data_IF_400475847461
#
_entry.id   IF_400475847461
#
_cell.length_a   1.000
_cell.length_b   1.000
_cell.length_c   1.000
_cell.angle_alpha   90.00
_cell.angle_beta   90.00
_cell.angle_gamma   90.00
#
_symmetry.space_group_name_H-M   'P 1'
#
loop_
_entity.id
_entity.type
_entity.pdbx_description
1 polymer ?
#
# COMPACT_ATOMS: atom_id res chain seq x y z
N UNK A 1 0.70 21.69 -4.37
CA UNK A 1 0.65 20.92 -5.29
C UNK A 1 2.05 19.79 -4.66
N UNK A 2 1.49 18.61 -3.92
CA UNK A 2 2.48 18.00 -3.66
C UNK A 2 3.30 17.32 -5.07
N UNK A 3 4.95 17.37 -5.13
CA UNK A 3 5.71 16.63 -6.36
C UNK A 3 6.10 15.14 -5.60
N UNK A 4 5.35 13.96 -6.98
CA UNK A 4 5.81 12.87 -6.07
C UNK A 4 7.23 12.20 -6.20
N UNK A 5 7.88 11.90 -5.65
CA UNK A 5 9.13 10.82 -5.83
C UNK A 5 9.05 9.41 -5.85
N UNK A 6 8.69 9.58 -7.28
CA UNK A 6 8.94 7.82 -7.19
C UNK A 6 9.68 6.86 -7.34
N UNK A 7 11.09 7.08 -7.26
CA UNK A 7 11.82 6.70 -7.17
C UNK A 7 12.39 6.66 -5.15
N UNK A 8 12.04 7.64 -4.78
CA UNK A 8 12.22 7.39 -2.85
C UNK A 8 10.94 6.23 -2.71
N UNK A 9 9.74 6.53 -3.36
CA UNK A 9 8.95 5.45 -3.00
C UNK A 9 9.31 4.19 -2.95
N UNK A 10 9.98 3.85 -4.16
CA UNK A 10 10.33 2.75 -4.69
C UNK A 10 11.70 2.18 -3.54
N UNK A 11 12.05 3.28 -3.15
CA UNK A 11 13.45 2.77 -2.45
C UNK A 11 12.83 2.46 -1.06
N UNK A 12 11.64 3.17 -0.61
CA UNK A 12 11.12 2.69 0.73
C UNK A 12 10.73 1.91 0.34
N UNK A 13 10.08 1.57 -0.52
CA UNK A 13 9.39 -0.29 -0.10
C UNK A 13 10.79 -1.22 -0.27
N UNK A 14 11.49 -0.90 -1.09
CA UNK A 14 12.73 -1.85 -1.50
C UNK A 14 12.61 -2.43 -0.43
N UNK A 15 13.15 -1.43 0.57
CA UNK A 15 14.09 -1.60 1.99
C UNK A 15 13.29 -2.50 3.21
N UNK A 16 12.03 -1.99 2.88
CA UNK A 16 10.82 -2.37 4.24
C UNK A 16 10.23 -3.89 3.24
N UNK A 17 10.65 -4.52 2.23
CA UNK A 17 10.44 -5.63 1.79
C UNK A 17 11.55 -6.38 2.91
N UNK A 18 12.48 -6.54 2.72
CA UNK A 18 13.50 -6.94 3.80
C UNK A 18 12.99 -7.21 5.18
N UNK A 19 11.84 -6.69 5.40
CA UNK A 19 11.76 -7.35 6.95
C UNK A 19 10.19 -8.10 6.43
N UNK A 20 10.07 -8.21 5.57
CA UNK A 20 8.93 -9.11 4.83
C UNK A 20 8.69 -10.35 6.41
N UNK A 21 7.79 -10.49 6.37
CA UNK A 21 7.89 -12.33 7.32
C UNK A 21 6.67 -13.46 6.08
N UNK A 22 7.68 -14.15 5.20
CA UNK A 22 7.61 -14.81 4.08
C UNK A 22 8.27 -16.15 3.63
N UNK A 23 8.07 -16.90 5.19
CA UNK A 23 8.32 -18.43 5.38
C UNK A 23 7.84 -19.36 4.38
N UNK A 24 6.64 -19.16 4.24
CA UNK A 24 5.81 -20.33 3.27
C UNK A 24 5.77 -19.70 1.66
N UNK A 25 5.18 -18.98 1.25
CA UNK A 25 5.17 -18.16 -0.37
C UNK A 25 6.65 -17.99 -0.73
N UNK A 26 7.83 -17.15 0.16
CA UNK A 26 9.05 -16.86 -0.07
C UNK A 26 8.74 -15.56 -0.82
N UNK A 27 7.56 -14.95 -1.26
CA UNK A 27 7.44 -13.47 -1.48
C UNK A 27 7.38 -12.41 -0.48
N UNK A 28 8.47 -12.02 -0.66
CA UNK A 28 8.72 -10.73 0.20
C UNK A 28 8.12 -9.68 -0.65
N UNK A 29 7.50 -8.60 0.18
CA UNK A 29 6.42 -7.82 -0.63
C UNK A 29 6.40 -6.38 0.29
N UNK A 30 7.32 -4.96 -0.06
CA UNK A 30 6.92 -3.90 0.75
C UNK A 30 6.66 -3.04 -0.26
N UNK A 31 5.56 -2.19 0.77
CA UNK A 31 4.80 -0.95 0.05
C UNK A 31 5.32 0.12 0.91
N UNK A 32 5.14 1.12 0.11
CA UNK A 32 5.41 2.65 0.60
C UNK A 32 4.50 3.94 0.02
N UNK A 33 4.02 4.38 0.91
CA UNK A 33 3.22 5.58 0.37
C UNK A 33 3.43 6.82 1.38
N UNK A 34 3.04 7.71 -0.01
CA UNK A 34 3.44 9.56 0.31
C UNK A 34 1.57 9.98 1.01
N UNK A 35 1.67 10.57 1.94
CA UNK A 35 0.85 11.03 2.69
C UNK A 35 0.63 12.37 2.38
N UNK A 36 -0.37 13.54 2.55
CA UNK A 36 -0.69 14.38 2.39
C UNK A 36 -0.23 15.57 2.84
N UNK A 37 0.48 15.16 3.90
CA UNK A 37 1.55 16.09 4.44
C UNK A 37 2.92 15.72 4.41
N UNK A 38 2.90 15.14 3.39
CA UNK A 38 4.39 15.16 3.12
C UNK A 38 5.31 13.71 3.53
N UNK A 39 4.52 12.94 4.71
CA UNK A 39 5.20 11.87 5.40
C UNK A 39 4.78 10.75 4.51
N UNK A 40 5.79 9.64 4.65
CA UNK A 40 5.97 8.35 4.55
C UNK A 40 6.04 7.52 5.29
N UNK A 41 4.83 6.46 4.50
CA UNK A 41 4.66 5.54 5.58
C UNK A 41 5.12 4.36 4.80
N UNK A 42 4.82 2.95 5.62
CA UNK A 42 5.54 1.76 4.62
C UNK A 42 4.87 0.88 5.85
N UNK A 43 4.62 -0.48 4.78
CA UNK A 43 4.80 -1.76 5.56
C UNK A 43 5.43 -2.67 4.94
N UNK A 44 5.44 -4.08 5.11
CA UNK A 44 5.80 -5.71 4.81
C UNK A 44 4.63 -6.52 4.88
N UNK A 45 4.66 -7.48 3.94
CA UNK A 45 3.85 -8.86 4.14
C UNK A 45 4.39 -9.47 5.22
N UNK A 46 3.06 -9.75 5.80
CA UNK A 46 3.55 -10.92 7.08
C UNK A 46 2.71 -11.90 6.91
N UNK A 47 3.32 -13.00 6.78
CA UNK A 47 2.80 -14.39 6.11
C UNK A 47 2.13 -15.26 7.94
N UNK A 48 1.41 -15.94 7.64
CA UNK A 48 0.87 -17.02 9.14
C UNK A 48 0.56 -18.72 8.30
N UNK A 49 0.98 -19.76 9.25
CA UNK A 49 0.68 -20.82 8.82
C UNK A 49 -0.78 -21.09 8.44
N UNK A 50 -1.42 -20.32 9.06
CA UNK A 50 -3.10 -20.02 8.90
C UNK A 50 -2.96 -19.10 8.20
N UNK A 51 -3.60 -20.01 6.88
CA UNK A 51 -3.13 -18.55 5.47
C UNK A 51 -4.28 -17.69 5.19
N UNK A 52 -5.09 -18.05 5.86
CA UNK A 52 -6.31 -16.57 6.24
C UNK A 52 -6.05 -15.66 6.76
N UNK A 53 -4.85 -15.90 7.75
CA UNK A 53 -4.39 -14.65 8.95
C UNK A 53 -3.21 -13.79 7.87
N UNK A 54 -3.24 -14.17 6.64
CA UNK A 54 -1.95 -13.63 6.45
C UNK A 54 -2.62 -11.69 5.80
N UNK A 55 -1.66 -11.33 6.50
CA UNK A 55 -1.51 -9.71 5.91
C UNK A 55 -0.28 -8.96 4.69
N UNK A 56 -1.35 -8.57 4.13
CA UNK A 56 -1.00 -7.86 2.68
C UNK A 56 0.22 -6.89 3.18
N UNK A 57 1.44 -6.29 2.46
CA UNK A 57 2.35 -5.28 2.93
C UNK A 57 1.45 -3.94 2.77
N UNK A 58 0.35 -3.80 2.15
CA UNK A 58 -0.67 -2.82 2.06
C UNK A 58 -1.64 -2.55 3.64
N UNK A 59 -1.69 -3.52 4.16
CA UNK A 59 -2.39 -3.55 5.95
C UNK A 59 -1.33 -3.00 6.58
N UNK A 60 -0.03 -3.36 6.59
CA UNK A 60 1.07 -2.33 7.12
C UNK A 60 1.04 -1.15 7.09
N UNK A 61 1.16 -0.66 5.99
CA UNK A 61 0.71 0.58 5.54
C UNK A 61 0.06 1.75 6.04
N UNK A 62 -1.19 1.39 5.77
CA UNK A 62 -2.47 1.72 6.40
C UNK A 62 -2.34 1.88 8.12
N UNK A 63 -1.91 0.80 8.42
CA UNK A 63 -1.75 0.97 9.88
C UNK A 63 -0.75 2.31 10.58
N UNK A 64 0.01 2.08 9.70
CA UNK A 64 0.76 3.33 9.54
C UNK A 64 0.92 4.43 9.65
N UNK A 65 -0.33 4.57 8.42
CA UNK A 65 -0.81 5.87 8.19
C UNK A 65 -1.69 6.24 9.59
N UNK A 66 -2.54 5.43 9.90
CA UNK A 66 -2.97 6.21 11.34
C UNK A 66 -2.31 6.16 12.96
N UNK A 67 -1.43 5.40 12.84
CA UNK A 67 -0.38 4.94 13.64
C UNK A 67 0.36 6.29 13.87
N UNK A 68 0.59 7.19 12.66
CA UNK A 68 2.07 8.06 12.75
C UNK A 68 0.95 9.64 12.30
N UNK A 69 -0.31 9.08 12.69
CA UNK A 69 -1.03 10.98 12.51
C UNK A 69 -2.15 10.87 11.58
N UNK A 70 -2.72 9.75 10.83
CA UNK A 70 -3.54 9.41 9.59
C UNK A 70 -3.13 10.81 8.58
N UNK A 71 -4.21 11.12 7.99
CA UNK A 71 -4.16 11.65 6.56
C UNK A 71 -4.64 10.58 5.57
N UNK A 72 -4.31 11.64 4.67
CA UNK A 72 -4.44 11.25 3.02
C UNK A 72 -3.28 10.21 2.31
N UNK A 73 -3.43 9.00 1.64
CA UNK A 73 -2.55 8.83 0.71
C UNK A 73 -2.57 9.26 -0.38
N UNK A 74 -1.57 10.05 -1.19
CA UNK A 74 -1.69 10.32 -2.28
C UNK A 74 -0.55 9.51 -3.00
N UNK A 75 0.04 8.83 -3.20
CA UNK A 75 0.92 7.85 -3.49
C UNK A 75 1.11 6.42 -3.50
N UNK A 76 1.43 5.52 -3.97
CA UNK A 76 1.65 4.35 -3.45
C UNK A 76 2.22 3.53 -4.10
N UNK A 77 4.16 2.47 -3.88
CA UNK A 77 4.05 1.57 -4.17
C UNK A 77 4.42 0.44 -3.82
N UNK A 78 4.18 -0.50 -4.27
CA UNK A 78 4.26 -2.03 -3.57
C UNK A 78 5.19 -2.78 -4.90
N UNK A 79 6.62 -3.36 -4.04
CA UNK A 79 7.70 -3.89 -4.86
C UNK A 79 7.49 -5.08 -3.93
N UNK A 80 8.25 -6.22 -4.84
CA UNK A 80 9.17 -7.85 -4.53
C UNK A 80 10.25 -7.30 -3.67
N UNK A 81 11.09 -8.26 -3.43
CA UNK A 81 12.17 -8.40 -2.78
C UNK A 81 13.53 -7.60 -3.93
N UNK A 82 13.08 -8.00 -5.00
CA UNK A 82 13.73 -7.87 -5.69
C UNK A 82 13.65 -6.34 -6.45
N UNK A 83 12.91 -5.62 -6.41
CA UNK A 83 12.05 -3.91 -6.27
C UNK A 83 11.63 -4.29 -7.80
N UNK A 84 10.88 -5.18 -8.29
CA UNK A 84 9.81 -5.50 -9.35
C UNK A 84 8.68 -5.09 -8.47
N UNK A 85 8.08 -4.37 -9.50
CA UNK A 85 6.35 -3.39 -9.54
C UNK A 85 5.18 -4.76 -9.47
N UNK A 86 4.64 -4.72 -8.21
CA UNK A 86 3.51 -5.44 -7.84
C UNK A 86 2.52 -4.36 -7.72
N UNK A 87 1.23 -4.90 -8.57
CA UNK A 87 -0.25 -3.97 -8.22
C UNK A 87 -0.50 -4.90 -6.84
N UNK A 88 -1.44 -4.24 -5.92
CA UNK A 88 -2.09 -4.03 -5.31
C UNK A 88 -3.55 -5.77 -5.60
N UNK A 89 -3.73 -6.67 -4.49
CA UNK A 89 -4.61 -7.63 -4.88
C UNK A 89 -6.07 -6.79 -4.33
N UNK A 90 -6.65 -7.67 -4.62
CA UNK A 90 -8.88 -6.86 -4.76
C UNK A 90 -8.81 -6.60 -3.52
N UNK A 91 -8.31 -7.04 -2.26
CA UNK A 91 -8.51 -6.78 -1.20
C UNK A 91 -7.98 -5.16 -0.31
N UNK A 92 -6.65 -5.39 -1.44
CA UNK A 92 -5.59 -3.83 -0.61
C UNK A 92 -5.95 -2.82 -1.53
N UNK A 93 -7.19 -2.94 -2.58
CA UNK A 93 -7.29 -1.58 -3.61
C UNK A 93 -8.90 -1.35 -2.31
N UNK A 94 -9.34 -2.09 -2.20
CA UNK A 94 -10.55 -1.83 -1.41
C UNK A 94 -9.99 -1.14 -0.10
N UNK A 95 -8.95 -1.29 0.61
CA UNK A 95 -8.41 -0.72 1.28
C UNK A 95 -7.68 0.44 1.34
N UNK A 96 -7.02 0.60 0.24
CA UNK A 96 -6.18 2.25 -0.39
C UNK A 96 -7.20 2.99 -0.77
N UNK A 97 -8.57 2.44 -1.22
CA UNK A 97 -9.58 2.94 -1.70
C UNK A 97 -9.89 4.21 -0.52
N UNK A 98 -10.39 3.58 0.68
CA UNK A 98 -10.56 4.30 2.07
C UNK A 98 -9.82 5.37 2.63
N UNK A 99 -8.60 4.66 2.23
CA UNK A 99 -7.25 5.59 2.56
C UNK A 99 -6.65 6.36 1.30
N UNK A 100 -7.31 6.94 0.40
CA UNK A 100 -7.03 7.82 -0.47
C UNK A 100 -7.59 8.09 -1.64
N UNK A 101 -8.69 7.26 -1.83
CA UNK A 101 -9.81 7.93 -2.72
C UNK A 101 -9.59 7.49 -4.21
N UNK A 102 -10.33 7.83 -5.42
CA UNK A 102 -10.57 7.09 -6.39
C UNK A 102 -9.16 7.86 -7.42
N UNK A 103 -8.65 8.83 -6.17
CA UNK A 103 -7.48 9.46 -7.33
C UNK A 103 -5.89 9.25 -7.08
N UNK A 104 -6.23 8.35 -5.65
CA UNK A 104 -4.82 7.90 -5.43
C UNK A 104 -3.87 7.27 -6.29
N UNK A 105 -2.66 7.54 -6.76
CA UNK A 105 -1.88 7.12 -7.50
C UNK A 105 -1.11 6.05 -7.01
N UNK A 106 -1.15 4.88 -7.45
CA UNK A 106 -0.83 3.22 -7.35
C UNK A 106 0.36 3.34 -8.52
N UNK A 107 1.49 3.23 -8.40
CA UNK A 107 2.31 3.68 -9.55
C UNK A 107 2.46 4.01 -10.39
N UNK A 108 1.43 5.61 -10.70
CA UNK A 108 1.49 6.60 -11.84
C UNK A 108 -0.01 6.39 -12.31
N UNK A 109 -1.06 5.25 -11.54
CA UNK A 109 -1.98 5.08 -12.26
C UNK A 109 -2.96 5.31 -11.03
N UNK A 110 -4.14 6.09 -11.38
CA UNK A 110 -4.89 6.18 -10.60
C UNK A 110 -5.86 4.70 -9.70
N UNK A 111 -5.99 5.08 -8.92
CA UNK A 111 -6.79 3.90 -8.22
C UNK A 111 -8.50 3.00 -8.93
N UNK A 112 -9.17 4.52 -9.01
CA UNK A 112 -10.36 4.25 -10.07
C UNK A 112 -9.89 3.34 -11.09
N UNK A 113 -8.86 3.41 -11.99
CA UNK A 113 -9.02 2.43 -12.83
C UNK A 113 -8.66 1.20 -12.52
N UNK A 114 -8.29 0.70 -10.81
CA UNK A 114 -7.83 -0.41 -10.31
C UNK A 114 -8.86 -1.05 -9.86
N UNK A 115 -9.79 -0.07 -9.38
CA UNK A 115 -10.84 -0.34 -8.69
C UNK A 115 -12.25 0.14 -9.08
N UNK A 116 -12.90 0.15 -10.09
CA UNK A 116 -13.94 0.95 -10.49
C UNK A 116 -14.93 0.87 -9.93
N UNK A 117 -15.72 1.71 -9.86
CA UNK A 117 -17.07 1.80 -9.13
C UNK A 117 -16.63 1.17 -7.82
N UNK A 118 -16.26 1.29 -7.11
CA UNK A 118 -15.87 1.36 -5.68
C UNK A 118 -16.62 1.29 -4.92
N UNK A 119 -17.08 0.64 -3.91
CA UNK A 119 -18.17 0.38 -2.60
C UNK A 119 -17.24 1.43 -1.38
N UNK A 120 -18.11 2.49 -0.85
CA UNK A 120 -16.93 3.46 0.33
C UNK A 120 -18.25 3.79 1.13
N UNK A 121 -17.19 4.55 1.79
CA UNK A 121 -18.07 5.36 3.08
C UNK A 121 -19.19 5.66 2.63
N UNK A 122 -19.43 6.81 1.35
CA UNK A 122 -20.69 7.33 0.58
C UNK A 122 -21.69 6.51 0.80
N UNK A 123 -21.88 4.88 0.62
CA UNK A 123 -22.67 3.87 0.21
C UNK A 123 -23.41 3.59 1.41
N UNK A 124 -22.97 3.48 3.00
CA UNK A 124 -23.30 3.99 3.61
C UNK A 124 -24.42 4.72 4.51
N UNK A 125 -25.64 4.21 5.47
CA UNK A 125 -26.45 5.07 5.90
C UNK A 125 -26.14 5.87 6.63
#
# INVERSE_FOLDING_TARGET
MTTIDWAALRDEAIAVARCAHAPYSRLHVGAAGLVDDGRIVRGCNVENASYGLTLCAECGLVSDLHATGGGRLVAVVCVDGDGNRLMPCGRCRQLLHEAGGPSLLVDGRPLAELLPDAFGAPDLP
#
